data_IF_688067426120
#
_entry.id   IF_688067426120
#
_cell.length_a   1.000
_cell.length_b   1.000
_cell.length_c   1.000
_cell.angle_alpha   90.00
_cell.angle_beta   90.00
_cell.angle_gamma   90.00
#
_symmetry.space_group_name_H-M   'P 1'
#
loop_
_entity.id
_entity.type
_entity.pdbx_description
1 polymer ?
#
# COMPACT_ATOMS: atom_id res chain seq x y z
N UNK A 1 -10.86 22.25 -12.25
CA UNK A 1 -11.85 23.38 -12.28
C UNK A 1 -13.35 23.36 -12.17
N UNK A 2 -13.44 24.49 -11.35
CA UNK A 2 -14.95 24.58 -10.71
C UNK A 2 -15.74 25.48 -11.61
N UNK A 3 -16.56 25.29 -12.44
CA UNK A 3 -17.56 26.18 -13.27
C UNK A 3 -18.07 27.79 -12.30
N UNK A 4 -18.15 27.47 -11.04
CA UNK A 4 -19.18 28.59 -10.13
C UNK A 4 -17.80 29.38 -9.76
N UNK A 5 -16.05 29.04 -9.51
CA UNK A 5 -15.61 29.63 -8.98
C UNK A 5 -14.11 30.52 -10.06
N UNK A 6 -14.73 31.79 -10.25
CA UNK A 6 -13.89 32.15 -11.81
C UNK A 6 -12.49 32.74 -10.92
N UNK A 7 -12.09 33.21 -9.60
CA UNK A 7 -11.35 33.21 -8.99
C UNK A 7 -10.36 32.38 -8.78
N UNK A 8 -10.98 31.08 -8.18
CA UNK A 8 -10.17 30.02 -8.08
C UNK A 8 -9.42 29.26 -9.00
N UNK A 9 -10.41 29.14 -10.70
CA UNK A 9 -9.76 29.01 -11.59
C UNK A 9 -8.88 29.83 -12.24
N UNK A 10 -8.74 31.21 -11.86
CA UNK A 10 -7.47 32.03 -12.43
C UNK A 10 -6.31 31.88 -11.62
N UNK A 11 -6.44 32.03 -10.57
CA UNK A 11 -5.78 31.21 -9.35
C UNK A 11 -4.94 30.05 -10.03
N UNK A 12 -5.56 29.44 -10.21
CA UNK A 12 -5.18 27.32 -10.59
C UNK A 12 -4.61 27.82 -12.18
N UNK A 13 -4.93 28.68 -12.62
CA UNK A 13 -4.32 28.97 -14.69
C UNK A 13 -2.80 29.57 -14.42
N UNK A 14 -2.87 30.66 -13.15
CA UNK A 14 -1.85 31.08 -12.65
C UNK A 14 -0.39 29.90 -12.54
N UNK A 15 -1.34 29.59 -11.70
CA UNK A 15 -0.36 28.57 -10.60
C UNK A 15 0.05 27.86 -11.88
N UNK A 16 -0.32 27.04 -12.95
CA UNK A 16 -0.50 26.28 -13.72
C UNK A 16 1.25 27.10 -14.82
N UNK A 17 1.17 28.20 -15.38
CA UNK A 17 1.48 28.89 -16.22
C UNK A 17 3.06 28.63 -15.47
N UNK A 18 3.26 29.31 -13.98
CA UNK A 18 4.11 29.18 -13.23
C UNK A 18 5.21 27.88 -13.56
N UNK A 19 4.01 26.54 -13.09
CA UNK A 19 4.75 25.82 -13.23
C UNK A 19 5.66 25.07 -14.30
N UNK A 20 4.71 25.47 -15.62
CA UNK A 20 5.53 25.64 -17.13
C UNK A 20 6.90 26.47 -16.69
N UNK A 21 6.69 27.25 -16.39
CA UNK A 21 8.45 28.11 -16.79
C UNK A 21 8.92 27.50 -15.34
N UNK A 22 8.82 27.06 -14.57
CA UNK A 22 9.99 26.12 -13.56
C UNK A 22 10.10 25.06 -14.12
N UNK A 23 9.19 24.43 -14.61
CA UNK A 23 9.71 23.26 -15.24
C UNK A 23 10.45 23.17 -16.61
N UNK A 24 10.05 24.55 -17.34
CA UNK A 24 11.09 24.68 -18.49
C UNK A 24 12.28 25.04 -17.87
N UNK A 25 12.36 25.84 -17.27
CA UNK A 25 14.16 26.15 -16.45
C UNK A 25 14.83 24.93 -16.02
N UNK A 26 13.94 24.16 -15.23
CA UNK A 26 14.76 23.05 -14.51
C UNK A 26 15.34 22.39 -15.88
N UNK A 27 14.36 22.03 -16.77
CA UNK A 27 14.57 21.65 -18.21
C UNK A 27 15.72 21.49 -18.80
N UNK A 28 16.25 22.86 -18.92
CA UNK A 28 17.03 23.65 -19.70
C UNK A 28 18.56 23.76 -19.40
N UNK A 29 18.38 23.93 -17.73
CA UNK A 29 19.75 23.60 -16.90
C UNK A 29 19.96 22.49 -16.47
N UNK A 30 19.28 21.41 -16.11
CA UNK A 30 19.71 20.00 -15.98
C UNK A 30 19.77 19.25 -17.13
N UNK A 31 18.64 19.54 -18.45
CA UNK A 31 18.97 18.54 -19.91
C UNK A 31 19.05 17.08 -19.40
N UNK A 32 17.66 16.80 -18.90
CA UNK A 32 17.56 15.43 -18.78
C UNK A 32 17.88 14.61 -19.54
N UNK A 33 17.76 13.10 -19.65
CA UNK A 33 18.16 12.66 -20.73
C UNK A 33 16.99 11.58 -20.92
N UNK A 34 16.65 11.08 -19.50
CA UNK A 34 15.06 11.23 -19.44
C UNK A 34 13.90 11.72 -17.87
N UNK A 35 12.85 11.40 -17.93
CA UNK A 35 12.19 11.91 -16.96
C UNK A 35 11.07 11.17 -16.56
N UNK A 36 11.21 10.79 -15.62
CA UNK A 36 10.32 9.26 -14.61
C UNK A 36 9.36 10.24 -13.62
N UNK A 37 7.51 10.23 -13.72
CA UNK A 37 7.00 10.85 -12.57
C UNK A 37 6.78 9.61 -12.10
N UNK A 38 6.32 9.92 -10.68
CA UNK A 38 6.18 8.53 -9.91
C UNK A 38 3.97 9.03 -9.44
N UNK A 39 3.74 9.60 -10.12
CA UNK A 39 2.27 10.03 -9.92
C UNK A 39 2.32 11.09 -8.91
N UNK A 40 0.95 11.70 -8.84
CA UNK A 40 0.66 12.96 -7.43
C UNK A 40 1.11 14.15 -8.85
N UNK A 41 0.01 15.30 -8.19
CA UNK A 41 0.60 16.49 -9.12
C UNK A 41 1.66 17.01 -9.62
N UNK A 42 2.77 16.89 -8.79
CA UNK A 42 3.83 17.59 -8.54
C UNK A 42 5.11 16.79 -9.94
N UNK A 43 4.71 15.77 -10.09
CA UNK A 43 5.44 15.09 -11.24
C UNK A 43 4.55 15.76 -12.86
N UNK A 44 3.44 15.95 -12.72
CA UNK A 44 2.70 16.77 -14.16
C UNK A 44 3.60 17.48 -14.95
N UNK A 45 4.29 18.78 -14.09
CA UNK A 45 4.96 19.80 -14.92
C UNK A 45 5.87 18.90 -15.83
N UNK A 46 6.76 18.63 -15.31
CA UNK A 46 8.48 18.08 -15.61
C UNK A 46 7.94 17.15 -16.89
N UNK A 47 7.01 15.91 -16.25
CA UNK A 47 6.92 15.11 -17.62
C UNK A 47 6.04 15.47 -18.75
N UNK A 48 5.40 16.23 -18.82
CA UNK A 48 4.12 17.37 -19.41
C UNK A 48 4.92 17.87 -20.67
N UNK A 49 6.25 18.98 -20.06
CA UNK A 49 6.87 19.32 -20.48
C UNK A 49 8.13 18.79 -21.05
N UNK A 50 8.34 17.72 -20.44
CA UNK A 50 9.86 17.08 -21.30
C UNK A 50 9.24 16.74 -22.52
N UNK A 51 8.05 15.74 -22.27
CA UNK A 51 7.56 14.93 -23.70
C UNK A 51 7.25 16.16 -24.84
N UNK A 52 6.62 17.15 -24.42
CA UNK A 52 7.00 18.27 -25.02
C UNK A 52 8.03 18.95 -25.78
N UNK A 53 9.10 19.08 -24.96
CA UNK A 53 10.41 18.98 -25.37
C UNK A 53 11.33 18.02 -26.61
N UNK A 54 10.61 16.66 -26.39
CA UNK A 54 11.44 15.71 -26.89
C UNK A 54 11.91 14.48 -25.97
N UNK A 55 11.99 14.85 -24.80
CA UNK A 55 12.68 14.38 -23.64
C UNK A 55 12.05 12.99 -24.12
N UNK A 56 12.51 11.16 -23.62
CA UNK A 56 11.48 10.58 -23.13
C UNK A 56 11.34 10.06 -22.14
N UNK A 57 9.63 9.85 -21.45
CA UNK A 57 9.18 10.42 -20.69
C UNK A 57 8.69 8.79 -19.75
N UNK A 58 8.38 8.72 -19.14
CA UNK A 58 7.52 7.62 -18.38
C UNK A 58 6.87 7.88 -17.42
N UNK A 59 5.94 6.93 -16.75
CA UNK A 59 5.14 6.91 -15.45
C UNK A 59 5.16 5.87 -14.61
N UNK A 60 5.04 6.06 -13.75
CA UNK A 60 4.91 5.01 -12.58
C UNK A 60 3.70 5.17 -11.76
N UNK A 61 2.52 4.18 -12.08
CA UNK A 61 1.47 4.55 -11.61
C UNK A 61 1.49 3.43 -10.30
N UNK A 62 0.85 3.08 -8.74
CA UNK A 62 1.56 2.33 -8.29
C UNK A 62 -0.35 1.52 -7.74
N UNK A 63 -1.37 2.38 -8.35
CA UNK A 63 -2.53 2.32 -8.17
C UNK A 63 -2.96 1.21 -8.85
N UNK A 64 -3.94 0.79 -8.83
CA UNK A 64 -4.81 -0.30 -9.47
C UNK A 64 -5.47 0.87 -10.88
N UNK A 65 -5.86 1.91 -10.34
CA UNK A 65 -6.78 2.89 -11.14
C UNK A 65 -6.10 4.20 -11.05
N UNK A 66 -5.29 4.61 -12.73
CA UNK A 66 -4.70 5.46 -12.64
C UNK A 66 -5.50 7.26 -11.89
N UNK A 67 -4.42 7.66 -11.33
CA UNK A 67 -4.81 9.15 -10.76
C UNK A 67 -5.00 9.85 -12.27
N UNK A 68 -5.37 11.10 -11.30
CA UNK A 68 -5.92 11.85 -12.34
C UNK A 68 -4.53 12.31 -13.64
N UNK A 69 -3.92 12.87 -12.93
CA UNK A 69 -2.22 13.31 -13.12
C UNK A 69 -1.52 12.19 -14.42
N UNK A 70 -2.27 10.80 -14.29
CA UNK A 70 -1.23 9.75 -14.49
C UNK A 70 -2.38 9.68 -16.26
N UNK A 71 -3.77 9.86 -15.92
CA UNK A 71 -4.88 9.84 -16.83
C UNK A 71 -4.25 11.31 -18.06
N UNK A 72 -4.19 12.15 -17.31
CA UNK A 72 -3.65 13.65 -18.37
C UNK A 72 -2.13 13.03 -18.94
N UNK A 73 -1.14 12.52 -18.50
CA UNK A 73 0.16 12.48 -18.98
C UNK A 73 -0.19 11.33 -20.14
N UNK A 74 -1.12 9.64 -19.37
CA UNK A 74 -0.99 8.69 -20.75
C UNK A 74 -0.90 9.46 -22.18
N UNK A 75 -1.61 10.60 -23.07
CA UNK A 75 -1.33 10.41 -24.09
C UNK A 75 0.08 10.97 -24.72
N UNK A 76 0.42 11.35 -23.69
CA UNK A 76 1.90 12.80 -23.92
C UNK A 76 3.21 11.58 -23.55
N UNK A 77 3.65 10.88 -22.46
CA UNK A 77 4.30 9.76 -21.91
C UNK A 77 4.74 8.74 -22.42
N UNK A 78 5.62 8.52 -22.82
CA UNK A 78 6.25 6.91 -24.03
C UNK A 78 6.13 5.66 -22.97
N UNK A 79 6.28 5.74 -21.80
CA UNK A 79 5.98 4.33 -20.85
C UNK A 79 5.22 4.87 -19.73
N UNK A 80 3.81 3.73 -19.33
CA UNK A 80 3.53 3.95 -18.21
C UNK A 80 3.33 2.70 -17.41
N UNK A 81 4.49 2.21 -16.10
CA UNK A 81 5.02 1.18 -15.54
C UNK A 81 3.77 1.38 -14.15
N UNK A 82 2.89 -0.37 -14.31
CA UNK A 82 2.42 -0.39 -13.74
C UNK A 82 2.23 -1.66 -12.25
N UNK A 83 1.69 -1.89 -11.36
CA UNK A 83 2.01 -2.52 -10.57
C UNK A 83 1.07 -3.82 -10.88
N UNK A 84 0.18 -4.26 -11.44
CA UNK A 84 -0.26 -5.35 -11.75
C UNK A 84 -0.71 -5.80 -13.52
N UNK A 85 -0.99 -6.61 -13.85
CA UNK A 85 -1.07 -6.52 -15.13
C UNK A 85 -3.08 -6.14 -15.02
N UNK A 86 -3.93 -5.88 -14.41
CA UNK A 86 -5.31 -6.15 -14.27
C UNK A 86 -5.60 -4.47 -14.77
N UNK A 87 -4.06 -3.71 -14.26
CA UNK A 87 -4.33 -2.19 -14.48
C UNK A 87 -4.16 -1.58 -15.94
N UNK A 88 -3.34 -2.94 -17.25
CA UNK A 88 -3.70 -2.55 -18.49
C UNK A 88 -5.10 -1.79 -18.86
N UNK A 89 -6.06 -2.63 -18.49
CA UNK A 89 -7.77 -2.35 -18.74
C UNK A 89 -7.96 -1.13 -18.30
N UNK A 90 -7.34 -0.11 -17.84
CA UNK A 90 -7.72 1.27 -17.34
C UNK A 90 -7.51 2.48 -18.20
N UNK A 91 -6.76 2.17 -18.87
CA UNK A 91 -5.87 2.58 -19.90
C UNK A 91 -6.73 3.05 -21.37
N UNK A 92 -6.11 3.96 -22.12
CA UNK A 92 -6.63 4.28 -23.51
C UNK A 92 -5.80 3.42 -24.54
N UNK A 93 -4.68 4.06 -23.78
CA UNK A 93 -3.31 3.47 -24.32
C UNK A 93 -2.53 2.27 -24.17
N UNK A 94 -3.03 0.91 -24.05
CA UNK A 94 -2.55 -0.29 -23.12
C UNK A 94 -0.97 -0.36 -23.86
N UNK A 95 -0.90 -0.31 -25.50
CA UNK A 95 0.61 -0.64 -26.10
C UNK A 95 1.31 0.39 -25.22
N UNK A 96 1.18 1.57 -24.14
CA UNK A 96 1.93 1.78 -23.48
C UNK A 96 2.11 1.36 -22.14
N UNK A 97 1.52 0.53 -21.96
CA UNK A 97 1.66 0.16 -20.69
C UNK A 97 2.28 -1.37 -20.10
N UNK A 98 3.66 -1.01 -19.65
CA UNK A 98 4.61 -1.54 -19.05
C UNK A 98 3.90 -2.72 -17.75
N UNK A 99 4.07 -3.96 -17.57
CA UNK A 99 4.02 -4.39 -15.99
C UNK A 99 5.29 -4.92 -15.31
N UNK A 100 5.82 -3.32 -14.45
CA UNK A 100 6.81 -3.25 -13.87
C UNK A 100 6.87 -4.29 -12.14
N UNK A 101 5.92 -4.11 -12.13
CA UNK A 101 5.60 -4.03 -10.53
C UNK A 101 5.96 -2.63 -9.95
N UNK A 102 5.50 -2.54 -8.41
CA UNK A 102 6.28 -1.58 -8.01
C UNK A 102 7.33 -2.13 -6.85
N UNK A 103 8.52 -0.93 -6.75
CA UNK A 103 9.37 -1.65 -6.16
C UNK A 103 9.16 -1.38 -4.69
N UNK A 104 9.73 -3.31 -3.96
CA UNK A 104 9.88 -3.21 -3.02
C UNK A 104 11.13 -3.38 -2.08
N UNK A 105 11.49 -2.96 -1.04
CA UNK A 105 12.72 -3.12 -0.01
C UNK A 105 13.35 -4.12 -0.13
N UNK A 106 14.41 -4.21 -0.42
CA UNK A 106 15.67 -5.59 -0.47
C UNK A 106 15.65 -6.36 0.74
N UNK A 107 15.35 -6.28 1.85
CA UNK A 107 14.87 -5.82 3.07
C UNK A 107 13.91 -6.79 3.64
N UNK A 108 12.99 -6.58 2.74
CA UNK A 108 11.59 -7.84 3.05
C UNK A 108 11.94 -9.03 2.30
N UNK A 109 13.33 -9.14 1.66
CA UNK A 109 14.02 -10.89 1.33
C UNK A 109 15.11 -10.89 1.87
N UNK A 110 15.54 -10.33 2.69
CA UNK A 110 16.58 -10.79 3.55
C UNK A 110 16.78 -11.82 4.31
N UNK A 111 15.20 -12.42 4.70
CA UNK A 111 15.21 -13.39 6.07
C UNK A 111 14.43 -14.68 4.92
N UNK A 112 13.91 -15.55 5.50
CA UNK A 112 13.16 -17.05 5.56
C UNK A 112 12.04 -16.63 6.45
N UNK A 113 10.66 -16.87 6.13
CA UNK A 113 10.02 -16.81 7.06
C UNK A 113 9.61 -17.26 8.84
N UNK A 114 10.71 -18.36 8.48
CA UNK A 114 11.43 -19.19 9.43
C UNK A 114 12.63 -18.26 10.94
N UNK A 115 12.92 -17.90 10.04
CA UNK A 115 14.52 -17.21 10.58
C UNK A 115 13.52 -15.32 10.73
N UNK A 116 12.51 -14.80 10.06
CA UNK A 116 12.07 -13.87 10.30
C UNK A 116 10.92 -13.95 12.04
N UNK A 117 10.04 -15.10 11.84
CA UNK A 117 9.42 -15.87 13.18
C UNK A 117 10.69 -16.02 14.62
N UNK A 118 12.05 -16.60 14.06
CA UNK A 118 12.81 -16.64 15.13
C UNK A 118 13.08 -15.49 15.46
N UNK A 119 13.55 -14.45 14.94
CA UNK A 119 14.15 -13.21 15.12
C UNK A 119 13.28 -12.61 16.03
N UNK A 120 11.62 -13.16 15.97
CA UNK A 120 10.82 -12.07 16.73
C UNK A 120 10.06 -13.15 17.96
N UNK A 121 10.75 -13.67 17.96
CA UNK A 121 10.31 -14.87 19.42
C UNK A 121 8.97 -15.87 19.01
N UNK A 122 8.91 -16.09 18.27
CA UNK A 122 7.57 -16.75 17.54
C UNK A 122 8.09 -18.23 17.26
N UNK A 123 8.06 -18.72 18.50
CA UNK A 123 8.44 -20.34 18.20
C UNK A 123 7.61 -21.56 19.17
N UNK A 124 6.48 -21.23 19.22
CA UNK A 124 5.64 -21.78 19.95
C UNK A 124 4.70 -22.65 19.09
N UNK A 125 4.87 -22.35 17.23
CA UNK A 125 3.69 -22.86 16.85
C UNK A 125 2.61 -22.42 16.58
N UNK A 126 2.11 -20.97 17.35
CA UNK A 126 1.38 -20.34 17.37
C UNK A 126 1.47 -19.37 16.09
N UNK A 127 0.34 -19.05 15.07
CA UNK A 127 -0.04 -18.25 14.38
C UNK A 127 0.48 -16.41 14.56
N UNK A 128 1.33 -16.21 13.43
CA UNK A 128 1.15 -14.54 13.74
C UNK A 128 0.72 -13.46 12.71
N UNK A 129 -0.52 -12.78 14.21
CA UNK A 129 -1.39 -11.79 12.88
C UNK A 129 -0.68 -10.04 12.96
N UNK A 130 0.01 -9.60 12.23
CA UNK A 130 0.01 -8.45 12.21
C UNK A 130 -0.73 -7.44 11.47
N UNK A 131 -1.11 -6.17 12.41
CA UNK A 131 -1.89 -5.26 12.22
C UNK A 131 -1.26 -3.71 11.35
N UNK A 132 -1.57 -2.80 10.90
CA UNK A 132 -1.44 -1.56 10.76
C UNK A 132 -2.54 -0.44 9.65
N UNK A 133 -2.47 0.30 10.36
CA UNK A 133 -3.21 1.29 9.50
C UNK A 133 -2.33 2.42 8.88
N UNK A 134 -1.03 2.16 8.07
CA UNK A 134 -0.58 3.09 7.70
C UNK A 134 0.34 4.21 8.97
N UNK A 135 1.46 4.85 8.66
CA UNK A 135 2.30 5.71 9.03
C UNK A 135 1.38 6.18 9.82
N UNK A 136 0.01 7.10 10.05
CA UNK A 136 -0.24 8.03 10.68
C UNK A 136 -1.14 7.36 11.24
N UNK A 137 -1.88 6.22 11.94
CA UNK A 137 -2.85 5.35 12.12
C UNK A 137 -4.48 5.67 11.77
N UNK A 138 -5.31 5.07 12.48
CA UNK A 138 -6.38 5.84 12.44
C UNK A 138 -7.15 5.49 13.40
N UNK A 139 -8.21 6.41 14.05
CA UNK A 139 -7.95 6.21 15.18
C UNK A 139 -9.61 5.27 15.44
N UNK A 140 -10.71 5.07 14.41
CA UNK A 140 -11.42 4.34 13.90
C UNK A 140 -11.12 2.83 14.11
N UNK A 141 -10.09 2.31 13.31
CA UNK A 141 -9.69 1.13 13.33
C UNK A 141 -8.84 0.84 14.37
N UNK A 142 -8.30 1.89 14.89
CA UNK A 142 -7.44 1.79 16.26
C UNK A 142 -7.99 1.13 17.91
N UNK A 143 -9.25 1.97 17.50
CA UNK A 143 -10.63 1.67 18.46
C UNK A 143 -11.20 0.37 18.25
N UNK A 144 -11.27 -0.14 17.33
CA UNK A 144 -11.89 -1.74 16.55
C UNK A 144 -10.88 -2.62 17.10
N UNK A 145 -9.63 -2.15 16.88
CA UNK A 145 -8.12 -3.04 17.30
C UNK A 145 -8.40 -2.88 18.70
N UNK A 146 -8.02 -2.62 19.48
CA UNK A 146 -8.43 -2.75 21.08
C UNK A 146 -9.72 -3.60 21.44
N UNK A 147 -10.96 -3.33 21.18
CA UNK A 147 -11.63 -4.57 21.42
C UNK A 147 -11.57 -5.82 20.66
N UNK A 148 -10.63 -6.14 19.43
CA UNK A 148 -10.01 -7.19 18.90
C UNK A 148 -8.76 -7.82 20.61
N UNK A 149 -7.70 -6.93 20.12
CA UNK A 149 -6.75 -7.49 21.38
C UNK A 149 -7.93 -7.53 23.12
N UNK A 150 -8.72 -7.11 23.35
CA UNK A 150 -8.69 -7.78 24.15
C UNK A 150 -9.96 -9.01 24.39
N UNK A 151 -10.41 -9.13 22.96
CA UNK A 151 -11.20 -10.61 22.96
C UNK A 151 -9.50 -11.43 22.80
N UNK A 152 -8.62 -11.09 22.06
CA UNK A 152 -7.47 -12.23 22.02
C UNK A 152 -6.86 -12.44 23.21
N UNK A 153 -6.74 -11.54 24.22
CA UNK A 153 -5.77 -11.26 25.53
C UNK A 153 -6.39 -12.25 26.51
N UNK A 154 -8.23 -12.77 26.57
CA UNK A 154 -8.75 -13.59 27.08
C UNK A 154 -8.59 -15.16 26.27
N UNK A 155 -7.76 -15.21 25.63
CA UNK A 155 -7.94 -16.90 24.92
C UNK A 155 -6.47 -16.93 24.62
N UNK A 156 -4.89 -16.17 24.16
CA UNK A 156 -4.21 -16.10 23.46
C UNK A 156 -4.20 -17.17 22.21
N UNK A 157 -4.74 -16.93 21.08
CA UNK A 157 -4.76 -18.10 20.44
C UNK A 157 -3.57 -17.99 19.61
N UNK A 158 -3.29 -16.35 19.52
CA UNK A 158 -2.21 -16.06 18.17
C UNK A 158 -0.76 -15.69 18.75
N UNK A 159 0.14 -15.17 18.04
CA UNK A 159 0.77 -14.03 18.19
C UNK A 159 0.30 -12.69 17.93
N UNK A 160 0.28 -11.53 18.41
CA UNK A 160 0.01 -10.47 17.68
C UNK A 160 1.25 -9.00 17.79
N UNK A 161 1.40 -8.75 16.74
CA UNK A 161 2.17 -7.31 16.58
C UNK A 161 1.17 -6.24 15.82
N UNK A 162 0.62 -5.24 16.28
CA UNK A 162 0.19 -4.14 16.17
C UNK A 162 0.74 -2.94 15.99
N UNK A 163 1.24 -1.97 15.14
CA UNK A 163 1.72 -1.17 14.62
C UNK A 163 0.35 0.20 14.96
N UNK A 164 0.29 0.87 15.82
CA UNK A 164 -0.20 1.90 16.48
C UNK A 164 -0.65 3.23 15.32
N UNK A 165 0.69 3.65 14.85
CA UNK A 165 0.72 4.81 14.10
C UNK A 165 0.97 6.46 15.13
N UNK A 166 1.79 6.95 15.31
CA UNK A 166 2.15 8.33 16.16
C UNK A 166 1.12 8.94 16.53
N UNK A 167 0.20 9.38 15.76
CA UNK A 167 -0.94 10.18 16.10
C UNK A 167 -1.65 9.51 16.94
N UNK A 168 -2.10 8.18 16.71
CA UNK A 168 -3.52 7.49 17.62
C UNK A 168 -2.54 7.02 19.17
N UNK A 169 -1.07 7.18 19.27
CA UNK A 169 -0.34 6.59 20.24
C UNK A 169 -1.06 6.07 21.90
N UNK A 170 -1.18 7.63 22.23
CA UNK A 170 -1.70 8.35 23.43
C UNK A 170 -3.23 7.55 23.69
N UNK A 171 -4.12 7.49 22.68
CA UNK A 171 -5.25 7.33 22.50
C UNK A 171 -5.43 5.41 22.14
N UNK A 172 -4.44 4.91 21.66
CA UNK A 172 -4.60 3.20 22.06
C UNK A 172 -4.36 3.26 23.52
N UNK A 173 -3.37 3.56 24.25
CA UNK A 173 -3.35 3.19 25.42
C UNK A 173 -4.56 3.26 26.33
N UNK A 174 -4.78 4.19 26.01
CA UNK A 174 -6.15 4.57 26.85
C UNK A 174 -7.29 3.65 26.69
N UNK A 175 -7.73 3.15 25.67
CA UNK A 175 -8.79 2.03 25.17
C UNK A 175 -8.51 0.79 25.99
N UNK A 176 -7.12 0.24 25.58
CA UNK A 176 -6.60 -1.04 26.27
C UNK A 176 -6.98 -0.82 27.59
N UNK A 177 -6.44 0.56 28.01
CA UNK A 177 -6.77 0.50 29.75
C UNK A 177 -8.08 0.67 30.19
N UNK A 178 -9.19 1.07 29.21
CA UNK A 178 -10.67 0.96 29.40
C UNK A 178 -10.87 0.03 29.11
N UNK A 179 -10.61 -0.97 28.20
CA UNK A 179 -10.95 -2.56 27.79
C UNK A 179 -9.84 -3.83 28.88
N UNK A 180 -9.28 -3.10 29.64
CA UNK A 180 -8.94 -3.77 30.82
C UNK A 180 -7.75 -4.95 30.33
N UNK A 181 -7.28 -4.33 29.33
CA UNK A 181 -5.89 -5.09 28.62
C UNK A 181 -4.76 -4.91 29.15
N UNK A 182 -3.92 -6.22 29.93
CA UNK A 182 -2.61 -5.56 30.59
C UNK A 182 -1.33 -6.39 29.52
N UNK A 183 -1.15 -5.72 28.86
CA UNK A 183 -0.21 -6.27 27.83
C UNK A 183 1.01 -7.34 28.68
N UNK A 184 1.40 -6.50 29.64
CA UNK A 184 2.79 -7.16 30.75
C UNK A 184 2.11 -8.68 31.20
N UNK A 185 1.24 -9.21 31.25
CA UNK A 185 0.24 -10.35 31.16
C UNK A 185 0.57 -11.01 30.17
N UNK A 186 -0.22 -10.24 29.02
CA UNK A 186 0.24 -10.87 28.02
C UNK A 186 1.23 -11.05 26.88
N UNK A 187 2.80 -11.63 26.63
CA UNK A 187 3.25 -11.19 26.06
C UNK A 187 3.22 -11.93 24.24
N UNK A 188 2.48 -12.65 24.07
CA UNK A 188 2.19 -13.01 22.67
C UNK A 188 1.07 -11.40 22.23
N UNK A 189 0.73 -10.60 22.83
CA UNK A 189 0.57 -9.39 22.37
C UNK A 189 1.39 -8.53 22.79
N UNK A 190 2.26 -7.88 21.17
CA UNK A 190 2.61 -6.55 20.86
C UNK A 190 2.18 -5.62 20.69
N UNK A 191 1.92 -4.41 20.87
CA UNK A 191 1.44 -3.06 20.49
C UNK A 191 2.50 -1.89 21.06
N UNK A 192 2.47 -1.54 19.31
CA UNK A 192 3.71 -0.86 19.47
C UNK A 192 3.43 0.42 18.66
N UNK A 193 4.29 1.75 18.85
CA UNK A 193 3.76 2.83 18.29
C UNK A 193 3.75 3.04 16.68
N UNK A 194 5.39 2.49 16.73
CA UNK A 194 5.42 2.08 15.06
C UNK A 194 6.40 1.06 14.82
N UNK A 195 6.19 -0.02 14.03
CA UNK A 195 6.75 -1.36 13.55
C UNK A 195 8.36 -0.11 12.84
N UNK A 196 9.15 -0.48 13.21
CA UNK A 196 10.56 0.32 12.76
C UNK A 196 10.91 -0.96 11.64
N UNK A 197 11.08 -2.35 12.18
CA UNK A 197 11.53 -3.66 11.64
C UNK A 197 10.45 -4.04 10.37
N UNK A 198 9.56 -3.44 9.88
CA UNK A 198 8.51 -3.51 9.50
C UNK A 198 8.65 -5.42 8.33
N UNK A 199 9.62 -5.15 7.93
CA UNK A 199 10.24 -6.02 6.77
C UNK A 199 10.38 -7.22 7.61
N UNK A 200 11.11 -7.45 8.67
CA UNK A 200 11.06 -8.95 8.94
C UNK A 200 9.49 -8.77 9.60
N UNK A 201 8.83 -8.18 10.52
CA UNK A 201 7.54 -8.51 11.14
C UNK A 201 7.08 -9.16 9.59
N UNK A 202 6.53 -8.54 8.79
CA UNK A 202 5.49 -8.52 7.63
C UNK A 202 6.18 -10.47 6.84
N UNK A 203 7.28 -10.33 7.17
CA UNK A 203 7.96 -11.49 6.81
C UNK A 203 7.53 -12.95 7.65
N UNK A 204 7.38 -12.45 8.71
CA UNK A 204 6.74 -13.66 9.81
C UNK A 204 5.30 -13.91 9.98
N UNK A 205 5.13 -12.91 9.49
CA UNK A 205 3.41 -12.81 9.47
C UNK A 205 2.83 -13.98 8.55
N UNK A 206 1.75 -14.28 9.56
CA UNK A 206 0.54 -15.65 8.79
C UNK A 206 -0.67 -14.83 8.13
N UNK A 207 -0.81 -13.91 8.67
CA UNK A 207 -1.93 -13.13 8.57
C UNK A 207 -1.47 -11.72 8.69
N UNK A 208 -1.45 -10.63 7.32
CA UNK A 208 -1.84 -9.47 7.66
C UNK A 208 -3.38 -8.55 7.72
N UNK A 209 -3.31 -7.77 8.72
CA UNK A 209 -4.47 -6.73 8.45
C UNK A 209 -4.44 -5.47 8.37
N UNK A 210 -4.70 -4.71 7.87
CA UNK A 210 -4.01 -3.66 6.94
C UNK A 210 -5.23 -2.51 6.24
N UNK A 211 -4.99 -1.29 5.87
CA UNK A 211 -5.21 -1.11 4.85
C UNK A 211 -5.06 -0.89 3.78
N UNK A 212 -5.17 -0.53 2.51
CA UNK A 212 -5.09 -1.29 0.85
C UNK A 212 -4.29 0.19 0.02
N UNK A 213 -3.27 0.83 0.66
CA UNK A 213 -2.18 1.30 0.23
C UNK A 213 -1.54 0.57 -0.97
N UNK A 214 -1.45 1.22 -1.96
CA UNK A 214 -0.27 0.51 -3.39
C UNK A 214 0.67 0.19 -2.84
N UNK A 215 1.54 0.29 -1.85
CA UNK A 215 3.12 -0.21 -1.54
C UNK A 215 3.06 -1.05 -0.65
N UNK A 216 1.96 -1.14 0.18
CA UNK A 216 1.93 -2.23 1.47
C UNK A 216 1.40 -3.43 0.91
N UNK A 217 -0.26 -3.56 -0.53
CA UNK A 217 -0.31 -4.58 -1.40
C UNK A 217 1.04 -4.98 -2.21
N UNK A 218 1.86 -4.23 -2.94
CA UNK A 218 2.88 -5.00 -3.35
C UNK A 218 3.75 -5.40 -2.47
N UNK A 219 4.02 -4.95 -1.15
CA UNK A 219 4.91 -5.71 -0.40
C UNK A 219 3.72 -7.23 0.22
N UNK A 220 2.28 -7.34 0.69
CA UNK A 220 2.00 -8.62 0.48
C UNK A 220 1.89 -9.26 0.07
N UNK A 221 2.05 -9.14 -1.70
CA UNK A 221 1.98 -9.67 -3.12
C UNK A 221 3.50 -10.44 -3.36
N UNK A 222 4.99 -9.45 -3.23
CA UNK A 222 5.89 -10.09 -3.36
C UNK A 222 6.20 -10.98 -2.59
N UNK A 223 5.79 -10.82 -1.16
CA UNK A 223 5.59 -11.93 0.09
C UNK A 223 4.81 -13.25 0.54
N UNK A 224 4.24 -13.22 -0.97
CA UNK A 224 3.05 -13.99 -0.59
C UNK A 224 2.34 -13.96 0.62
N UNK A 225 2.02 -13.11 1.12
CA UNK A 225 1.31 -13.12 3.16
C UNK A 225 -0.11 -12.77 2.57
N UNK A 226 -1.17 -13.49 3.24
CA UNK A 226 -2.52 -13.55 3.06
C UNK A 226 -3.12 -12.25 4.17
N UNK A 227 -3.77 -11.99 3.39
CA UNK A 227 -4.45 -10.20 4.14
C UNK A 227 -5.68 -10.20 4.52
N UNK A 228 -6.13 -9.63 5.42
CA UNK A 228 -7.46 -8.77 5.87
C UNK A 228 -7.67 -7.85 5.07
N UNK A 229 -8.26 -7.12 4.12
CA UNK A 229 -7.98 -5.38 3.65
C UNK A 229 -9.25 -4.57 4.04
N UNK A 230 -8.52 -3.63 4.74
CA UNK A 230 -9.70 -2.55 5.31
C UNK A 230 -9.68 -1.45 4.58
N UNK A 231 -10.13 -1.07 3.37
CA UNK A 231 -9.77 0.32 2.63
C UNK A 231 -10.63 1.32 3.48
N UNK A 232 -9.33 2.51 3.14
CA UNK A 232 -9.80 3.48 3.63
C UNK A 232 -10.80 4.31 3.06
N UNK A 233 -12.05 4.75 3.77
CA UNK A 233 -13.30 5.41 3.01
C UNK A 233 -12.96 6.88 2.45
N UNK A 234 -11.92 7.46 3.18
CA UNK A 234 -11.44 9.15 3.46
C UNK A 234 -10.16 9.35 2.22
N UNK A 235 -9.88 8.60 1.04
CA UNK A 235 -9.00 8.40 0.23
C UNK A 235 -9.60 9.12 -1.56
N UNK A 236 -8.84 10.21 -1.90
CA UNK A 236 -9.10 10.47 -3.33
C UNK A 236 -9.22 9.33 -4.09
N UNK A 237 -10.46 9.89 -4.85
CA UNK A 237 -11.34 8.45 -5.89
C UNK A 237 -11.20 7.20 -5.35
N UNK A 238 -11.22 7.02 -3.87
CA UNK A 238 -11.73 5.77 -3.50
C UNK A 238 -11.11 4.88 -4.06
N UNK A 239 -9.50 5.01 -4.24
CA UNK A 239 -8.48 4.23 -4.75
C UNK A 239 -7.95 3.29 -3.96
N UNK A 240 -8.04 3.57 -2.95
CA UNK A 240 -8.16 1.88 -2.20
C UNK A 240 -9.13 0.87 -2.10
N UNK A 241 -10.40 1.34 -2.07
CA UNK A 241 -11.39 0.32 -2.43
C UNK A 241 -11.27 -0.54 -3.44
N UNK A 242 -10.44 0.39 -4.83
CA UNK A 242 -9.99 -0.35 -5.94
C UNK A 242 -8.97 -1.48 -5.40
N UNK A 243 -8.03 -0.77 -5.40
CA UNK A 243 -6.59 -1.76 -4.85
C UNK A 243 -6.87 -3.03 -3.93
N UNK A 244 -8.06 -2.69 -3.27
CA UNK A 244 -8.50 -4.20 -2.20
C UNK A 244 -8.87 -5.05 -3.14
N UNK A 245 -10.03 -4.22 -3.94
CA UNK A 245 -10.92 -5.36 -5.32
C UNK A 245 -10.19 -6.45 -5.75
N UNK A 246 -8.78 -5.66 -6.51
CA UNK A 246 -8.20 -6.73 -7.16
C UNK A 246 -7.71 -7.79 -5.88
N UNK A 247 -7.23 -7.48 -5.06
CA UNK A 247 -6.61 -8.94 -4.30
C UNK A 247 -7.71 -9.60 -3.89
N UNK A 248 -8.86 -8.94 -3.76
CA UNK A 248 -10.29 -9.50 -3.17
C UNK A 248 -10.65 -10.85 -4.29
N UNK A 249 -10.59 -10.29 -5.59
CA UNK A 249 -11.12 -11.00 -6.43
C UNK A 249 -10.58 -11.93 -7.16
N UNK A 250 -9.04 -12.06 -6.64
CA UNK A 250 -8.40 -12.76 -7.06
C UNK A 250 -8.17 -14.03 -5.54
N UNK A 251 -8.95 -13.85 -4.63
CA UNK A 251 -8.95 -14.69 -3.88
C UNK A 251 -7.37 -14.53 -3.15
N UNK A 252 -6.95 -13.67 -2.85
CA UNK A 252 -5.51 -13.31 -2.52
C UNK A 252 -5.89 -12.66 -0.81
N UNK A 253 -6.93 -11.57 -0.46
CA UNK A 253 -7.73 -11.39 0.20
C UNK A 253 -9.19 -11.55 0.78
N UNK A 254 -9.15 -11.00 1.99
CA UNK A 254 -10.43 -10.82 2.32
C UNK A 254 -10.69 -9.41 2.82
N UNK A 255 -11.47 -8.96 2.03
CA UNK A 255 -11.78 -7.76 1.85
C UNK A 255 -13.23 -6.87 3.01
N UNK A 256 -13.22 -6.18 3.67
CA UNK A 256 -13.78 -5.83 4.91
C UNK A 256 -14.20 -3.96 4.89
N UNK A 257 -15.59 -3.78 4.84
CA UNK A 257 -15.47 -2.94 4.34
C UNK A 257 -15.54 -1.75 6.20
N UNK A 258 -14.26 -0.47 5.90
CA UNK A 258 -14.67 -0.03 7.65
C UNK A 258 -15.76 0.69 8.30
N UNK A 259 -17.16 0.43 7.28
CA UNK A 259 -18.22 1.22 7.94
C UNK A 259 -18.70 0.18 8.89
N UNK A 260 -19.21 0.02 9.93
CA UNK A 260 -19.90 -0.95 10.97
C UNK A 260 -18.94 -2.44 11.35
N UNK A 261 -17.59 -1.59 10.96
CA UNK A 261 -16.34 -2.55 11.36
C UNK A 261 -16.34 -2.62 13.01
N UNK A 262 -16.67 -3.43 13.69
CA UNK A 262 -16.35 -3.54 15.57
C UNK A 262 -14.73 -4.25 15.34
N UNK A 263 -14.20 -4.77 16.56
CA UNK A 263 -13.35 -5.37 17.22
C UNK A 263 -13.34 -7.01 16.83
N UNK A 264 -14.91 -7.17 17.48
CA UNK A 264 -15.69 -8.43 17.31
C UNK A 264 -16.04 -9.32 16.18
N UNK A 265 -16.17 -8.37 15.15
CA UNK A 265 -16.31 -8.89 13.59
C UNK A 265 -15.00 -8.61 13.12
N UNK A 266 -13.93 -8.23 13.32
CA UNK A 266 -12.60 -8.22 12.85
C UNK A 266 -12.01 -10.02 13.26
N UNK A 267 -11.76 -9.83 14.32
CA UNK A 267 -11.37 -10.72 15.62
C UNK A 267 -12.00 -12.46 14.73
N UNK A 268 -13.39 -12.26 14.66
CA UNK A 268 -13.90 -13.30 13.97
C UNK A 268 -13.65 -13.82 12.85
N UNK A 269 -13.45 -12.56 11.76
CA UNK A 269 -13.01 -12.63 10.54
C UNK A 269 -11.33 -13.68 10.77
N UNK A 270 -10.11 -12.85 11.13
CA UNK A 270 -9.34 -13.37 11.41
C UNK A 270 -8.70 -14.57 12.01
N UNK A 271 -9.98 -14.69 13.34
CA UNK A 271 -9.84 -16.08 13.75
C UNK A 271 -9.99 -17.59 12.69
N UNK A 272 -11.47 -17.13 12.00
CA UNK A 272 -12.26 -18.00 11.12
C UNK A 272 -11.09 -18.28 10.09
N UNK A 273 -10.14 -17.28 9.21
CA UNK A 273 -9.18 -17.45 8.72
C UNK A 273 -8.06 -18.54 8.91
N UNK A 274 -7.37 -18.01 10.06
CA UNK A 274 -6.72 -18.98 10.78
C UNK A 274 -6.69 -20.30 11.05
N UNK A 275 -7.96 -20.85 11.28
CA UNK A 275 -7.98 -22.06 11.38
C UNK A 275 -8.49 -23.04 10.22
N UNK A 276 -8.62 -21.75 9.01
CA UNK A 276 -9.28 -22.81 7.91
C UNK A 276 -7.74 -22.93 6.96
N UNK A 277 -6.61 -23.80 7.55
CA UNK A 277 -5.09 -24.01 6.81
C UNK A 277 -5.49 -24.27 5.50
N UNK A 278 -6.16 -24.91 4.87
CA UNK A 278 -6.50 -24.89 2.94
C UNK A 278 -6.79 -23.42 2.63
N UNK A 279 -7.58 -22.91 3.20
CA UNK A 279 -8.38 -21.09 2.43
C UNK A 279 -6.91 -20.51 3.01
N UNK A 280 -6.16 -20.06 3.97
CA UNK A 280 -4.88 -19.78 3.76
C UNK A 280 -3.66 -20.38 3.18
N UNK A 281 -3.44 -21.27 3.07
CA UNK A 281 -2.60 -21.83 1.49
C UNK A 281 -2.96 -20.99 0.36
N UNK A 282 -4.24 -21.59 -0.31
CA UNK A 282 -5.02 -20.72 -1.08
C UNK A 282 -4.50 -19.24 -1.51
N UNK A 283 -4.83 -18.89 -0.30
CA UNK A 283 -5.14 -17.00 -0.40
C UNK A 283 -3.47 -16.86 -0.76
N UNK A 284 -2.42 -17.50 0.16
CA UNK A 284 -0.75 -17.30 -0.34
C UNK A 284 -0.69 -17.20 -1.36
N UNK A 285 -1.04 -18.79 -2.10
CA UNK A 285 -0.54 -18.75 -3.17
C UNK A 285 -1.09 -17.66 -4.09
N UNK A 286 -2.30 -17.16 -4.20
CA UNK A 286 -3.11 -16.70 -5.26
C UNK A 286 -2.11 -14.91 -4.49
N UNK A 287 -1.87 -14.97 -3.46
CA UNK A 287 -0.79 -13.43 -3.04
C UNK A 287 0.27 -13.51 -3.95
N UNK A 288 0.63 -14.51 -3.73
CA UNK A 288 2.52 -14.81 -4.36
C UNK A 288 2.41 -14.34 -6.16
N UNK A 289 0.75 -15.16 -6.80
CA UNK A 289 0.95 -15.13 -8.22
C UNK A 289 1.03 -13.77 -8.77
N UNK A 290 0.29 -12.64 -7.35
CA UNK A 290 0.17 -11.47 -7.92
C UNK A 290 1.04 -10.68 -8.05
N UNK A 291 2.89 -10.96 -7.21
CA UNK A 291 3.81 -10.53 -6.83
C UNK A 291 5.03 -10.64 -8.09
N UNK A 292 5.46 -9.22 -8.03
CA UNK A 292 6.95 -9.21 -8.66
C UNK A 292 7.65 -8.52 -7.86
N UNK A 293 8.70 -9.48 -7.72
CA UNK A 293 9.55 -9.19 -6.50
C UNK A 293 11.24 -8.51 -7.50
N UNK A 294 11.28 -8.61 -9.11
CA UNK A 294 12.14 -8.19 -9.71
C UNK A 294 11.48 -6.79 -10.55
N UNK A 295 10.98 -6.26 -8.98
CA UNK A 295 10.19 -4.76 -9.87
C UNK A 295 10.85 -3.65 -10.34
N UNK A 296 12.29 -3.29 -9.28
CA UNK A 296 13.50 -2.45 -9.73
C UNK A 296 14.29 -3.15 -11.40
N UNK A 297 14.72 -3.94 -11.62
CA UNK A 297 15.28 -4.11 -12.35
C UNK A 297 14.22 -4.15 -13.93
N UNK A 298 12.74 -4.77 -13.96
CA UNK A 298 12.09 -4.01 -15.04
C UNK A 298 11.86 -2.80 -15.10
N UNK A 299 11.61 -2.06 -14.07
CA UNK A 299 11.48 -0.79 -14.45
C UNK A 299 13.04 0.08 -15.23
N UNK A 300 14.21 -0.60 -14.14
CA UNK A 300 15.17 -0.09 -14.84
C UNK A 300 15.62 -0.41 -16.56
N UNK A 301 15.16 -1.71 -16.52
CA UNK A 301 14.78 -2.17 -18.66
C UNK A 301 14.18 -1.07 -18.83
N UNK A 302 12.96 -0.95 -18.47
CA UNK A 302 11.46 -0.49 -19.31
C UNK A 302 12.37 1.27 -19.47
N UNK A 303 12.78 2.10 -18.34
CA UNK A 303 13.42 3.06 -18.91
C UNK A 303 14.89 3.51 -19.29
N UNK A 304 15.33 2.71 -19.76
CA UNK A 304 17.06 2.73 -20.04
C UNK A 304 16.91 2.19 -21.60
N UNK A 305 15.47 1.84 -21.73
CA UNK A 305 15.36 1.43 -23.25
C UNK A 305 14.97 2.62 -24.46
N UNK A 306 14.35 3.47 -22.91
CA UNK A 306 13.90 4.85 -23.38
C UNK A 306 15.15 5.63 -24.29
N UNK A 307 16.30 5.95 -22.90
CA UNK A 307 17.63 6.44 -23.54
C UNK A 307 18.50 5.69 -24.29
N UNK A 308 18.64 6.86 -25.39
CA UNK A 308 19.12 6.22 -26.68
C UNK A 308 20.49 6.63 -26.61
#
# INVERSE_FOLDING_TARGET
FRPAEIKHNLVSLKNLAHAEREANAILNDFKPDLIVGTGGYASYPLVRYGAKAGIPTAVHESNIVPGLTTRQLEPHCDRIMVGFEDCRAHYRHPEKVVVTGTPVRGDFFALTKQQAKEKLGVNDGRKLIVSFWGSLGSNAMNRAMAEFLALESAKEPFHHIHGVGEICWSSMQQWLSDDSVDLSAHPALQVREYIYDMAAVMRAADLVICRAGASTLSELTALGVPAILVPSPNVTNHHQEKNAALLGDHGAALVLAEEGLDGKKLFAAAAGLLRDDARMVRMADSMAQLGIRDATERIYHTVMALVK
#
